data_IF_133751697034
#
_entry.id   IF_133751697034
#
_cell.length_a   1.000
_cell.length_b   1.000
_cell.length_c   1.000
_cell.angle_alpha   90.00
_cell.angle_beta   90.00
_cell.angle_gamma   90.00
#
_symmetry.space_group_name_H-M   'P 1'
#
loop_
_entity.id
_entity.type
_entity.pdbx_description
1 polymer ?
#
# COMPACT_ATOMS: atom_id res chain seq x y z
N UNK A 1 -0.80 -1.13 -14.85
CA UNK A 1 -0.36 -1.51 -13.72
C UNK A 1 -0.58 -0.35 -12.83
N UNK A 2 0.21 1.14 -13.58
CA UNK A 2 -0.07 1.91 -12.21
C UNK A 2 -1.11 2.81 -12.57
N UNK A 3 -2.04 2.98 -13.82
CA UNK A 3 -2.70 3.53 -13.76
C UNK A 3 -3.97 2.64 -13.70
N UNK A 4 -4.18 1.76 -13.55
CA UNK A 4 -4.95 1.02 -12.33
C UNK A 4 -4.98 0.86 -11.10
N UNK A 5 -3.62 1.26 -10.44
CA UNK A 5 -3.74 1.13 -9.04
C UNK A 5 -4.00 2.22 -8.76
N UNK A 6 -3.40 3.52 -9.32
CA UNK A 6 -3.57 5.19 -9.10
C UNK A 6 -5.42 5.27 -9.57
N UNK A 7 -5.78 4.92 -10.60
CA UNK A 7 -7.21 5.22 -10.62
C UNK A 7 -8.00 4.28 -10.13
N UNK A 8 -8.49 3.09 -9.24
CA UNK A 8 -8.80 2.82 -8.34
C UNK A 8 -8.77 3.11 -7.03
N UNK A 9 -7.73 3.89 -6.62
CA UNK A 9 -7.15 4.83 -5.55
C UNK A 9 -8.37 6.10 -5.62
N UNK A 10 -7.67 7.12 -6.93
CA UNK A 10 -8.90 8.09 -6.98
C UNK A 10 -10.29 8.04 -7.33
N UNK A 11 -10.25 7.20 -7.98
CA UNK A 11 -12.13 6.66 -7.72
C UNK A 11 -12.72 6.42 -6.71
N UNK A 12 -11.84 5.80 -5.83
CA UNK A 12 -12.61 5.53 -3.99
C UNK A 12 -12.42 6.75 -3.42
N UNK A 13 -11.26 8.05 -3.66
CA UNK A 13 -11.37 9.27 -2.96
C UNK A 13 -12.60 9.65 -3.19
N UNK A 14 -12.64 9.89 -5.22
CA UNK A 14 -13.95 10.65 -5.12
C UNK A 14 -15.29 10.47 -4.69
N UNK A 15 -15.03 8.63 -4.48
CA UNK A 15 -16.30 8.24 -4.37
C UNK A 15 -16.68 8.53 -2.43
N UNK A 16 -15.87 8.60 -2.01
CA UNK A 16 -15.49 9.06 -0.35
C UNK A 16 -16.02 10.28 -0.16
N UNK A 17 -15.99 11.57 -1.43
CA UNK A 17 -15.85 13.06 -0.87
C UNK A 17 -17.52 13.08 -1.19
N UNK A 18 -17.80 12.16 -2.63
CA UNK A 18 -19.11 12.25 -3.21
C UNK A 18 -20.27 11.36 -2.12
N UNK A 19 -19.91 10.63 -1.53
CA UNK A 19 -20.87 9.46 -0.04
C UNK A 19 -19.89 9.51 1.18
N UNK A 20 -19.87 10.82 1.90
CA UNK A 20 -18.68 10.85 3.39
C UNK A 20 -19.38 9.94 3.96
N UNK A 21 -20.67 9.00 4.29
CA UNK A 21 -20.79 8.19 5.01
C UNK A 21 -20.35 6.70 4.86
N UNK A 22 -19.53 6.46 3.76
CA UNK A 22 -18.60 5.67 3.39
C UNK A 22 -17.58 5.82 4.02
N UNK A 23 -16.82 7.04 3.74
CA UNK A 23 -15.68 7.47 4.33
C UNK A 23 -15.75 7.72 5.87
N UNK A 24 -16.64 7.92 6.21
CA UNK A 24 -16.76 7.79 7.69
C UNK A 24 -16.84 6.25 8.88
N UNK A 25 -17.71 5.55 7.84
CA UNK A 25 -17.40 4.39 8.30
C UNK A 25 -16.09 3.38 7.97
N UNK A 26 -15.16 4.08 7.41
CA UNK A 26 -13.70 3.49 6.91
C UNK A 26 -13.14 4.54 8.39
N UNK A 27 -13.28 5.30 8.77
CA UNK A 27 -12.77 5.92 9.86
C UNK A 27 -13.04 5.57 11.33
N UNK A 28 -14.21 5.16 11.46
CA UNK A 28 -15.49 4.60 12.73
C UNK A 28 -14.08 3.16 12.64
N UNK A 29 -14.19 2.62 11.83
CA UNK A 29 -13.29 1.19 11.54
C UNK A 29 -11.88 0.87 12.35
N UNK A 30 -11.11 2.40 11.66
CA UNK A 30 -9.79 2.85 12.22
C UNK A 30 -10.00 3.04 13.52
N UNK A 31 -10.87 3.21 14.52
CA UNK A 31 -11.02 3.61 15.76
C UNK A 31 -11.47 2.64 16.57
N UNK A 32 -11.88 1.53 16.04
CA UNK A 32 -12.66 0.31 16.75
C UNK A 32 -11.45 -0.68 16.54
N UNK A 33 -10.95 -0.90 15.45
CA UNK A 33 -9.27 -1.50 15.70
C UNK A 33 -8.07 -1.36 16.30
N UNK A 34 -9.01 0.03 16.85
CA UNK A 34 -7.47 0.78 18.09
C UNK A 34 -6.19 1.17 16.70
N UNK A 35 -6.44 1.57 15.58
CA UNK A 35 -4.94 2.02 14.82
C UNK A 35 -4.71 3.44 15.13
N UNK A 36 -6.41 4.01 15.19
CA UNK A 36 -5.50 5.81 16.16
C UNK A 36 -4.86 5.53 16.95
N UNK A 37 -5.21 4.56 18.48
CA UNK A 37 -4.40 4.85 19.41
C UNK A 37 -3.25 4.01 19.48
N UNK A 38 -3.07 3.32 18.42
CA UNK A 38 -1.84 3.30 18.23
C UNK A 38 -0.99 4.21 17.08
N UNK A 39 -1.48 4.67 16.20
CA UNK A 39 -0.56 5.58 15.91
C UNK A 39 -0.20 6.98 16.59
N UNK A 40 -1.45 7.23 17.71
CA UNK A 40 -1.01 8.51 18.94
C UNK A 40 0.04 8.00 19.35
N UNK A 41 0.11 6.64 20.02
CA UNK A 41 1.09 5.99 20.99
C UNK A 41 2.81 6.34 20.61
N UNK A 42 2.45 6.16 19.31
CA UNK A 42 4.22 6.05 18.50
C UNK A 42 3.97 7.27 18.19
N UNK A 43 3.60 8.26 17.84
CA UNK A 43 3.41 10.09 17.27
C UNK A 43 4.67 10.75 17.85
N UNK A 44 5.50 10.15 19.54
CA UNK A 44 6.41 10.60 19.71
C UNK A 44 7.41 10.13 19.85
N UNK A 45 7.20 8.52 19.09
CA UNK A 45 8.56 8.03 18.99
C UNK A 45 8.75 7.57 17.30
N UNK A 46 9.21 8.40 16.45
CA UNK A 46 8.95 8.16 15.51
C UNK A 46 10.21 7.07 14.01
N UNK A 47 10.94 6.53 15.30
CA UNK A 47 11.59 5.21 14.27
C UNK A 47 10.82 4.42 14.98
N UNK A 48 10.36 4.16 16.19
CA UNK A 48 9.31 3.20 16.37
C UNK A 48 8.06 3.56 15.64
N UNK A 49 7.85 4.77 14.76
CA UNK A 49 6.59 4.58 14.21
C UNK A 49 6.62 4.23 12.98
N UNK A 50 8.24 4.59 12.18
CA UNK A 50 9.07 3.91 10.89
C UNK A 50 8.99 2.60 10.86
N UNK A 51 9.13 2.26 12.30
CA UNK A 51 9.65 0.60 11.94
C UNK A 51 7.85 -0.12 12.24
N UNK A 52 6.69 0.61 12.54
CA UNK A 52 5.37 -0.30 12.64
C UNK A 52 5.11 0.46 11.49
N UNK A 53 5.08 1.12 10.40
CA UNK A 53 4.34 1.44 9.87
C UNK A 53 5.62 0.30 8.26
N UNK A 54 6.42 0.20 8.45
CA UNK A 54 7.51 -0.59 7.77
C UNK A 54 7.13 -2.19 7.72
N UNK A 55 6.26 -2.47 9.12
CA UNK A 55 6.26 -3.85 9.19
C UNK A 55 4.64 -3.91 8.95
N UNK A 56 3.86 -2.56 9.05
CA UNK A 56 2.40 -3.40 8.33
C UNK A 56 2.56 -3.29 6.83
N UNK A 57 3.10 -2.30 6.38
CA UNK A 57 3.04 -2.42 4.31
C UNK A 57 4.41 -3.65 4.24
N UNK A 58 4.97 -4.23 4.86
CA UNK A 58 5.71 -5.06 4.16
C UNK A 58 4.77 -6.52 4.50
N UNK A 59 4.84 -6.82 6.03
CA UNK A 59 3.65 -7.92 6.09
C UNK A 59 2.16 -8.49 5.62
N UNK A 60 1.59 -7.13 6.20
CA UNK A 60 0.31 -6.90 6.15
C UNK A 60 -0.10 -6.84 4.34
N UNK A 61 0.57 -5.93 3.67
CA UNK A 61 -0.27 -5.75 2.80
C UNK A 61 1.16 -6.32 1.62
N UNK A 62 2.23 -6.31 1.62
CA UNK A 62 3.16 -7.14 0.68
C UNK A 62 3.67 -8.46 0.72
N UNK A 63 3.28 -8.63 1.56
CA UNK A 63 3.20 -10.37 2.12
C UNK A 63 2.06 -10.82 1.83
N UNK A 64 1.36 -10.86 3.09
CA UNK A 64 0.10 -10.94 3.66
C UNK A 64 -1.39 -10.93 2.17
N UNK A 65 -0.83 -10.01 1.48
CA UNK A 65 -2.48 -9.40 0.70
C UNK A 65 -1.91 -9.55 -0.59
N UNK A 66 -0.65 -9.49 -1.27
CA UNK A 66 -0.15 -9.52 -2.54
C UNK A 66 0.24 -10.90 -2.89
N UNK A 67 1.98 -11.31 -2.27
CA UNK A 67 2.37 -12.38 -2.61
C UNK A 67 1.95 -13.50 -1.85
N UNK A 68 1.22 -13.82 -0.84
CA UNK A 68 1.06 -15.09 -0.47
C UNK A 68 -0.06 -15.77 -0.97
N UNK A 69 -0.92 -15.00 -1.07
CA UNK A 69 -2.23 -14.97 -2.26
C UNK A 69 -1.99 -15.59 -3.66
N UNK A 70 -0.77 -15.31 -4.00
CA UNK A 70 -0.76 -15.10 -5.26
C UNK A 70 0.54 -16.44 -5.56
N UNK A 71 1.28 -16.96 -4.94
CA UNK A 71 1.74 -18.10 -4.23
C UNK A 71 0.65 -19.36 -3.81
N UNK A 72 -0.64 -19.13 -3.62
CA UNK A 72 -1.46 -20.26 -3.50
C UNK A 72 -2.38 -20.65 -4.91
N UNK A 73 -2.92 -19.41 -5.37
CA UNK A 73 -3.85 -19.10 -6.83
C UNK A 73 -3.31 -17.80 -7.30
N UNK A 74 -2.57 -18.22 -8.90
CA UNK A 74 -2.48 -17.30 -9.42
C UNK A 74 -3.47 -16.16 -9.71
N UNK A 75 -2.34 -15.07 -9.53
CA UNK A 75 -2.80 -13.64 -9.54
C UNK A 75 -4.37 -12.94 -8.32
N UNK A 76 -3.81 -13.76 -7.43
CA UNK A 76 -5.53 -13.76 -6.59
C UNK A 76 -4.73 -12.43 -5.31
N UNK A 77 -3.56 -11.91 -5.56
CA UNK A 77 -2.78 -10.93 -4.91
C UNK A 77 -3.11 -9.46 -5.34
N UNK A 78 -3.91 -9.28 -7.03
CA UNK A 78 -3.86 -8.24 -7.95
C UNK A 78 -5.85 -7.90 -7.35
N UNK A 79 -6.20 -8.89 -7.46
CA UNK A 79 -7.98 -8.22 -7.26
C UNK A 79 -7.74 -7.88 -5.37
N UNK A 80 -7.04 -8.44 -4.81
CA UNK A 80 -6.75 -8.12 -3.41
C UNK A 80 -6.62 -7.15 -3.13
N UNK A 81 -5.46 -6.70 -3.68
CA UNK A 81 -4.55 -4.88 -3.65
C UNK A 81 -5.49 -3.61 -4.40
N UNK A 82 -6.37 -4.25 -5.53
CA UNK A 82 -7.55 -3.48 -6.07
C UNK A 82 -8.42 -3.21 -5.27
N UNK A 83 -8.71 -4.12 -4.30
CA UNK A 83 -9.95 -3.58 -3.41
C UNK A 83 -9.34 -3.01 -2.10
N UNK A 84 -8.19 -3.07 -1.87
CA UNK A 84 -7.64 -1.84 -1.00
C UNK A 84 -7.29 -0.79 -1.44
N UNK A 85 -6.95 -0.77 -2.54
CA UNK A 85 -6.48 0.47 -3.43
C UNK A 85 -7.55 1.93 -3.23
N UNK A 86 -8.77 0.74 -3.76
CA UNK A 86 -10.15 1.23 -3.80
C UNK A 86 -10.98 2.02 -2.39
N UNK A 87 -10.47 1.27 -0.99
CA UNK A 87 -10.96 1.50 0.53
C UNK A 87 -9.69 2.37 0.90
N UNK A 88 -8.40 2.69 0.49
CA UNK A 88 -7.54 3.30 1.28
C UNK A 88 -7.73 4.68 0.18
N UNK A 89 -8.16 5.30 -0.57
CA UNK A 89 -8.77 6.13 -1.51
C UNK A 89 -10.18 6.64 -0.38
N UNK A 90 -10.95 5.72 -0.44
CA UNK A 90 -12.33 6.42 0.50
C UNK A 90 -11.90 6.48 2.26
N UNK A 91 -10.66 5.99 2.49
CA UNK A 91 -10.03 6.33 3.90
C UNK A 91 -9.42 7.62 3.88
N UNK A 92 -8.67 8.04 2.73
CA UNK A 92 -8.22 9.33 2.87
C UNK A 92 -8.82 10.34 2.73
N UNK A 93 -9.85 10.48 2.57
CA UNK A 93 -10.93 11.58 2.05
C UNK A 93 -11.00 12.28 3.50
N UNK A 94 -9.82 13.27 4.13
CA UNK A 94 -9.88 14.38 4.84
C UNK A 94 -11.63 15.12 5.76
N UNK A 95 -11.54 14.54 6.87
CA UNK A 95 -12.65 15.32 7.94
C UNK A 95 -12.32 16.34 8.40
N UNK A 96 -11.47 16.86 8.32
CA UNK A 96 -11.03 18.55 9.09
C UNK A 96 -9.76 19.01 8.01
N UNK A 97 -10.07 20.62 8.09
CA UNK A 97 -8.88 21.61 7.46
C UNK A 97 -7.34 20.78 7.64
N UNK A 98 -6.90 20.58 8.64
CA UNK A 98 -5.62 19.86 9.21
C UNK A 98 -5.62 18.49 8.33
N UNK A 99 -6.36 17.79 8.36
CA UNK A 99 -6.34 16.95 7.09
C UNK A 99 -6.59 16.84 5.85
N UNK A 100 -6.40 17.94 5.34
CA UNK A 100 -6.33 18.28 4.62
C UNK A 100 -4.98 18.64 3.92
N UNK A 101 -4.64 19.55 4.76
CA UNK A 101 -2.89 19.72 4.90
C UNK A 101 -1.93 18.58 5.19
N UNK A 102 -2.05 17.72 5.87
CA UNK A 102 -1.84 16.29 5.77
C UNK A 102 -1.64 15.54 4.44
N UNK A 103 -2.70 15.81 4.17
CA UNK A 103 -2.35 15.26 3.04
C UNK A 103 -1.02 15.37 1.68
N UNK A 104 -0.78 16.45 2.20
CA UNK A 104 0.18 17.05 0.78
C UNK A 104 1.64 16.45 1.11
N UNK A 105 1.72 16.29 2.59
CA UNK A 105 3.42 15.36 2.68
C UNK A 105 2.88 13.99 2.59
N UNK A 106 1.42 13.56 2.98
CA UNK A 106 1.41 12.09 3.10
C UNK A 106 1.21 11.64 0.88
N UNK A 107 0.55 12.61 0.11
CA UNK A 107 0.99 12.20 -1.61
C UNK A 107 2.49 11.45 -1.73
N UNK A 108 3.39 12.33 -1.21
CA UNK A 108 4.49 11.10 -1.72
C UNK A 108 4.63 10.06 -1.02
N UNK A 109 4.43 10.00 0.15
CA UNK A 109 4.51 8.65 0.70
C UNK A 109 3.58 7.52 0.12
N UNK A 110 2.79 8.12 -0.48
CA UNK A 110 1.60 7.04 -1.43
C UNK A 110 2.07 6.76 -2.66
N UNK A 111 2.84 8.16 -3.26
CA UNK A 111 3.45 7.61 -4.59
C UNK A 111 4.88 6.66 -4.48
N UNK A 112 5.71 6.67 -2.82
CA UNK A 112 6.67 5.56 -3.26
C UNK A 112 5.87 4.34 -2.70
N UNK A 113 4.75 4.45 -1.83
CA UNK A 113 4.09 2.66 -1.60
C UNK A 113 3.69 2.28 -2.49
N UNK A 114 2.79 3.05 -3.05
CA UNK A 114 2.06 2.48 -4.59
C UNK A 114 3.41 2.10 -5.91
N UNK A 115 4.56 2.59 -5.61
CA UNK A 115 5.34 2.17 -6.79
C UNK A 115 5.69 0.99 -5.77
N UNK A 116 6.05 0.42 -4.72
CA UNK A 116 6.15 -0.76 -4.16
C UNK A 116 5.19 -1.59 -4.19
N UNK A 117 4.06 -1.93 -4.32
CA UNK A 117 3.25 -2.22 -4.23
C UNK A 117 2.84 -2.86 -5.61
N UNK A 118 2.87 -2.01 -6.96
CA UNK A 118 3.47 -1.97 -8.13
C UNK A 118 4.28 -3.16 -8.56
N UNK A 119 5.67 -3.02 -8.06
CA UNK A 119 6.06 -3.96 -8.16
C UNK A 119 6.12 -5.54 -7.67
N UNK A 120 5.13 -5.34 -6.25
CA UNK A 120 4.66 -6.92 -6.00
C UNK A 120 3.63 -7.30 -6.70
N UNK A 121 2.82 -6.71 -7.21
CA UNK A 121 1.64 -6.71 -8.74
C UNK A 121 2.59 -7.36 -9.54
N UNK A 122 3.53 -6.89 -10.33
CA UNK A 122 3.93 -7.08 -11.24
C UNK A 122 5.05 -8.88 -11.21
N UNK A 123 5.55 -8.84 -10.29
CA UNK A 123 5.97 -10.05 -9.30
C UNK A 123 5.15 -10.74 -9.19
N UNK A 124 3.72 -10.92 -8.70
CA UNK A 124 2.24 -11.46 -8.59
C UNK A 124 1.68 -11.86 -9.77
N UNK A 125 1.99 -10.90 -10.66
CA UNK A 125 1.25 -11.21 -12.12
C UNK A 125 2.55 -12.69 -12.94
N UNK A 126 3.98 -12.01 -12.95
CA UNK A 126 4.84 -12.86 -13.55
C UNK A 126 4.92 -14.50 -13.09
N UNK A 127 4.65 -14.38 -11.72
CA UNK A 127 4.23 -15.69 -11.19
C UNK A 127 3.27 -16.66 -11.67
N UNK A 128 1.83 -16.16 -11.54
CA UNK A 128 0.88 -16.65 -12.19
C UNK A 128 0.83 -17.13 -13.53
N UNK A 129 1.83 -15.96 -14.34
CA UNK A 129 2.01 -16.41 -15.56
C UNK A 129 3.22 -17.65 -15.98
N UNK A 130 4.33 -17.43 -15.25
CA UNK A 130 5.06 -18.60 -15.46
C UNK A 130 4.84 -20.00 -15.04
N UNK A 131 3.41 -19.57 -13.95
CA UNK A 131 3.09 -21.05 -13.33
C UNK A 131 1.82 -21.50 -14.53
N UNK A 132 1.02 -21.01 -14.49
CA UNK A 132 -0.15 -21.14 -15.90
C UNK A 132 0.32 -21.71 -17.47
N UNK A 133 1.38 -20.79 -17.71
CA UNK A 133 2.07 -21.13 -19.44
C UNK A 133 3.32 -20.84 -19.07
N UNK A 134 4.20 -22.32 -18.69
CA UNK A 134 5.55 -22.43 -18.34
C UNK A 134 6.01 -22.27 -19.74
N UNK A 135 5.57 -22.87 -20.71
CA UNK A 135 6.20 -23.32 -22.30
C UNK A 135 6.61 -21.61 -22.76
N UNK A 136 5.37 -20.71 -22.42
CA UNK A 136 5.52 -18.79 -22.99
C UNK A 136 7.11 -18.57 -22.30
N UNK A 137 7.47 -18.52 -21.24
CA UNK A 137 8.77 -18.64 -20.51
C UNK A 137 9.70 -19.31 -20.76
N UNK A 138 9.95 -19.88 -21.40
CA UNK A 138 10.36 -20.64 -21.66
C UNK A 138 11.05 -22.18 -20.59
N UNK A 139 9.88 -22.42 -19.38
CA UNK A 139 9.89 -23.24 -18.98
C UNK A 139 9.53 -24.60 -19.63
N UNK A 140 10.26 -26.00 -19.10
CA UNK A 140 9.60 -26.89 -19.39
C UNK A 140 8.69 -27.41 -18.82
N UNK A 141 7.88 -27.30 -17.83
CA UNK A 141 7.22 -27.99 -17.08
C UNK A 141 7.04 -26.67 -16.16
N UNK A 142 5.57 -26.65 -15.58
CA UNK A 142 4.53 -26.36 -14.42
C UNK A 142 5.36 -25.65 -13.22
N UNK A 143 6.35 -26.29 -12.46
CA UNK A 143 6.59 -26.71 -11.45
C UNK A 143 8.25 -25.67 -11.65
N UNK A 144 9.05 -25.67 -12.72
CA UNK A 144 9.85 -24.89 -13.10
C UNK A 144 9.41 -23.89 -13.72
N UNK A 145 8.79 -23.82 -13.91
CA UNK A 145 7.40 -21.84 -14.50
C UNK A 145 7.29 -21.63 -13.00
N UNK A 146 6.44 -21.77 -12.10
CA UNK A 146 6.69 -21.64 -10.64
C UNK A 146 7.64 -21.08 -9.96
N UNK A 147 8.89 -22.06 -10.10
CA UNK A 147 10.17 -21.66 -8.98
C UNK A 147 10.65 -20.53 -10.17
N UNK A 148 10.61 -20.53 -11.27
CA UNK A 148 11.16 -19.47 -12.19
C UNK A 148 10.15 -17.89 -11.43
N UNK A 149 8.76 -17.98 -11.62
CA UNK A 149 7.99 -16.89 -11.28
C UNK A 149 8.10 -16.56 -9.55
N UNK A 150 8.72 -17.43 -8.56
CA UNK A 150 9.21 -17.24 -7.63
C UNK A 150 10.20 -16.16 -7.20
N UNK A 151 11.04 -16.82 -7.71
CA UNK A 151 12.33 -16.05 -7.91
C UNK A 151 12.17 -14.81 -8.71
N UNK A 152 11.55 -14.65 -9.67
CA UNK A 152 10.84 -12.98 -9.62
C UNK A 152 10.39 -12.44 -9.12
N UNK A 153 9.38 -12.99 -8.52
CA UNK A 153 8.43 -12.32 -7.46
C UNK A 153 9.83 -12.25 -6.34
N UNK A 154 10.46 -12.58 -5.43
CA UNK A 154 12.01 -12.53 -5.35
C UNK A 154 12.77 -11.10 -4.74
N UNK A 155 12.69 -10.95 -6.33
CA UNK A 155 13.95 -10.18 -6.50
C UNK A 155 13.18 -8.42 -6.82
N UNK A 156 11.64 -8.66 -7.23
CA UNK A 156 10.91 -7.23 -7.20
C UNK A 156 10.43 -7.24 -5.88
N UNK A 157 10.15 -8.13 -4.93
CA UNK A 157 9.71 -8.25 -3.49
C UNK A 157 10.98 -7.30 -2.91
N UNK A 158 12.30 -7.88 -3.16
CA UNK A 158 13.89 -6.99 -2.24
C UNK A 158 14.03 -5.23 -2.76
N UNK A 159 13.40 -4.98 -4.31
CA UNK A 159 12.91 -3.82 -4.88
C UNK A 159 12.31 -3.12 -3.80
N UNK A 160 10.56 -3.61 -3.64
CA UNK A 160 9.28 -3.30 -3.14
C UNK A 160 10.11 -2.85 -1.91
N UNK A 161 11.03 -3.64 -0.47
CA UNK A 161 11.11 -3.49 0.35
C UNK A 161 11.98 -2.23 0.29
N UNK A 162 13.29 -1.71 0.11
CA UNK A 162 13.67 -0.89 -0.21
C UNK A 162 13.02 0.59 -0.03
N UNK A 163 12.00 0.71 -1.44
CA UNK A 163 10.76 1.47 -1.55
C UNK A 163 10.21 1.75 0.06
N UNK A 164 9.62 0.73 0.46
CA UNK A 164 8.76 0.94 1.53
C UNK A 164 9.55 1.16 3.15
N UNK A 165 10.87 0.95 3.22
CA UNK A 165 11.59 1.67 4.14
C UNK A 165 11.69 3.42 3.74
N UNK A 166 12.14 3.68 2.40
CA UNK A 166 12.49 4.93 2.33
C UNK A 166 10.87 5.66 2.18
N UNK A 167 9.37 4.91 2.07
CA UNK A 167 8.25 5.79 2.59
C UNK A 167 7.99 5.68 3.89
N UNK A 168 8.47 4.34 4.59
CA UNK A 168 7.79 4.57 6.28
C UNK A 168 9.08 5.49 6.66
N UNK A 169 10.28 5.43 6.65
CA UNK A 169 11.12 6.91 6.95
C UNK A 169 10.43 7.90 7.19
N UNK A 170 10.23 8.18 5.80
CA UNK A 170 9.48 9.76 5.21
C UNK A 170 7.96 9.79 5.60
N UNK A 171 7.32 9.24 5.76
CA UNK A 171 6.04 8.98 6.28
C UNK A 171 5.93 9.67 7.88
N UNK A 172 6.74 8.79 8.61
CA UNK A 172 7.00 9.16 9.97
C UNK A 172 7.53 10.40 10.84
N UNK A 173 8.31 11.20 9.89
CA UNK A 173 8.79 12.31 10.18
C UNK A 173 8.41 13.20 9.81
N UNK A 174 7.81 13.41 8.27
CA UNK A 174 6.74 14.09 7.52
C UNK A 174 5.73 14.46 8.37
N UNK A 175 5.03 13.52 8.71
CA UNK A 175 3.47 13.58 9.43
C UNK A 175 3.93 14.62 10.75
N UNK A 176 5.25 14.19 11.19
CA UNK A 176 5.39 14.85 13.23
C UNK A 176 5.82 16.04 12.36
N UNK A 177 6.61 16.64 11.80
CA UNK A 177 7.38 18.10 11.40
C UNK A 177 6.79 18.83 10.51
N UNK A 178 6.49 18.33 9.01
CA UNK A 178 5.84 18.92 8.61
C UNK A 178 4.58 19.44 8.14
N UNK A 179 3.53 18.51 8.88
CA UNK A 179 2.25 19.19 9.08
C UNK A 179 1.59 20.44 9.86
N UNK A 180 2.43 20.11 11.35
CA UNK A 180 2.38 21.43 12.04
C UNK A 180 2.72 23.02 11.22
N UNK A 181 4.18 22.93 10.93
CA UNK A 181 4.71 24.31 9.92
C UNK A 181 3.53 24.26 8.73
N UNK A 182 3.75 23.72 8.49
CA UNK A 182 2.12 23.64 6.85
C UNK A 182 0.82 24.15 7.52
N UNK A 183 0.39 23.37 8.19
CA UNK A 183 -0.89 23.97 8.76
C UNK A 183 -0.59 25.46 9.38
N UNK A 184 0.11 26.21 9.88
CA UNK A 184 0.33 27.53 10.61
C UNK A 184 0.43 28.11 9.06
N UNK A 185 1.23 27.88 8.26
CA UNK A 185 1.24 28.47 7.00
C UNK A 185 -0.14 28.92 5.99
N UNK A 186 -0.77 27.82 6.00
CA UNK A 186 -2.02 27.42 5.13
C UNK A 186 -3.33 27.68 5.67
N UNK A 187 -3.50 27.64 7.22
CA UNK A 187 -4.42 28.21 7.50
C UNK A 187 -4.50 29.31 8.53
#
# INVERSE_FOLDING_TARGET
MNAGAYGLFTVGFVVGILFPHLSRTQHTRLVENGTVDLVQSLFDKPWLFALTILAVNTVKMGALTIAAPSMVVPFAGIPLFAYWAFTTGLTLVPASDIGWVALIPHSLTLIIEFQAYILLMLGAFLLGRCWLWPKSTGAPNRRQGYLQGLRQLGWLASSAVVLLVVGAVYEAFSLRYLVHPLAQWLL
#
